data_IF_886707306897
#
_entry.id   IF_886707306897
#
_cell.length_a   1.000
_cell.length_b   1.000
_cell.length_c   1.000
_cell.angle_alpha   90.00
_cell.angle_beta   90.00
_cell.angle_gamma   90.00
#
_symmetry.space_group_name_H-M   'P 1'
#
loop_
_entity.id
_entity.type
_entity.pdbx_description
1 polymer ?
#
# COMPACT_ATOMS: atom_id res chain seq x y z
N UNK A 1 31.25 16.27 16.87
CA UNK A 1 31.24 15.01 17.74
C UNK A 1 30.70 14.03 16.36
N UNK A 2 31.19 13.06 15.87
CA UNK A 2 30.90 12.44 14.59
C UNK A 2 29.67 11.45 14.23
N UNK A 3 29.15 12.33 13.53
CA UNK A 3 27.91 11.16 13.16
C UNK A 3 28.90 10.00 11.94
N UNK A 4 29.21 9.08 12.33
CA UNK A 4 29.20 7.54 12.03
C UNK A 4 28.10 7.30 11.01
N UNK A 5 28.41 7.67 9.48
CA UNK A 5 27.58 7.43 8.34
C UNK A 5 28.07 5.98 8.07
N UNK A 6 27.36 5.12 8.84
CA UNK A 6 27.57 3.31 8.26
C UNK A 6 27.04 3.48 6.69
N UNK A 7 28.33 3.52 5.96
CA UNK A 7 28.15 3.43 4.57
C UNK A 7 27.68 2.11 4.13
N UNK A 8 26.70 1.79 3.74
CA UNK A 8 26.39 -0.24 3.04
C UNK A 8 27.61 -0.46 3.09
N UNK A 9 28.23 -1.35 4.06
CA UNK A 9 29.28 -2.66 3.27
C UNK A 9 29.10 -3.17 1.68
N UNK A 10 28.09 -3.32 1.55
CA UNK A 10 27.46 -3.79 0.16
C UNK A 10 27.99 -2.66 -1.04
N UNK A 11 27.67 -1.35 -0.67
CA UNK A 11 27.67 -0.38 -1.86
C UNK A 11 29.47 0.23 -2.26
N UNK A 12 29.96 -0.15 -0.76
CA UNK A 12 31.16 -0.04 -0.96
C UNK A 12 31.97 -1.45 -1.62
N UNK A 13 31.21 -2.10 -1.62
CA UNK A 13 32.09 -3.24 -2.61
C UNK A 13 31.10 -3.22 -3.92
N UNK A 14 30.50 -2.94 -4.14
CA UNK A 14 30.02 -2.13 -5.38
C UNK A 14 30.77 -1.46 -6.02
N UNK A 15 30.83 -0.95 -5.25
CA UNK A 15 31.54 0.74 -6.47
C UNK A 15 32.92 0.57 -5.86
N UNK A 16 33.42 -0.66 -5.76
CA UNK A 16 35.04 -1.44 -6.01
C UNK A 16 35.07 -2.28 -7.00
N UNK A 17 33.72 -3.17 -7.69
CA UNK A 17 34.04 -3.80 -8.83
C UNK A 17 34.65 -3.56 -9.85
N UNK A 18 35.76 -4.32 -10.47
CA UNK A 18 36.40 -3.86 -11.30
C UNK A 18 35.53 -3.52 -13.22
N UNK A 19 35.73 -2.99 -13.81
CA UNK A 19 34.79 -2.61 -14.96
C UNK A 19 34.16 -3.72 -16.00
N UNK A 20 35.30 -5.09 -15.39
CA UNK A 20 35.22 -6.43 -16.73
C UNK A 20 34.27 -6.96 -15.76
N UNK A 21 34.18 -7.17 -14.34
CA UNK A 21 33.57 -8.47 -13.19
C UNK A 21 32.39 -9.08 -14.12
N UNK A 22 31.45 -8.34 -14.83
CA UNK A 22 30.22 -9.09 -15.83
C UNK A 22 30.70 -9.67 -16.66
N UNK A 23 31.78 -9.75 -17.62
CA UNK A 23 32.19 -10.05 -18.61
C UNK A 23 32.61 -11.61 -18.49
N UNK A 24 32.86 -11.98 -17.53
CA UNK A 24 33.27 -13.17 -16.83
C UNK A 24 31.71 -13.77 -16.11
N UNK A 25 30.99 -13.37 -15.65
CA UNK A 25 30.01 -13.83 -15.41
C UNK A 25 28.87 -14.97 -16.74
N UNK A 26 28.93 -16.32 -16.25
CA UNK A 26 27.83 -16.93 -17.66
C UNK A 26 26.60 -16.43 -17.60
N UNK A 27 25.72 -16.88 -18.66
CA UNK A 27 24.21 -16.27 -18.55
C UNK A 27 23.25 -16.98 -17.41
N UNK A 28 23.50 -17.97 -16.71
CA UNK A 28 22.90 -18.17 -15.75
C UNK A 28 23.29 -17.69 -14.20
N UNK A 29 24.56 -17.77 -13.85
CA UNK A 29 24.92 -16.38 -13.32
C UNK A 29 24.40 -15.00 -13.54
N UNK A 30 24.17 -14.56 -14.65
CA UNK A 30 23.68 -12.76 -14.64
C UNK A 30 22.52 -12.99 -14.50
N UNK A 31 21.36 -14.26 -15.23
CA UNK A 31 20.11 -14.00 -15.03
C UNK A 31 19.43 -14.28 -12.98
N UNK A 32 20.68 -15.06 -12.20
CA UNK A 32 20.14 -14.95 -11.15
C UNK A 32 20.85 -13.78 -10.21
N UNK A 33 22.01 -12.91 -10.88
CA UNK A 33 22.18 -11.77 -10.37
C UNK A 33 21.21 -10.91 -10.37
N UNK A 34 20.48 -10.73 -11.98
CA UNK A 34 19.16 -9.87 -12.48
C UNK A 34 18.08 -10.18 -11.53
N UNK A 35 17.81 -11.44 -10.98
CA UNK A 35 16.42 -11.74 -10.03
C UNK A 35 16.75 -11.46 -9.11
N UNK A 36 18.04 -11.66 -8.44
CA UNK A 36 18.04 -10.72 -6.99
C UNK A 36 18.00 -9.14 -7.19
N UNK A 37 18.31 -8.84 -7.98
CA UNK A 37 18.05 -7.31 -7.97
C UNK A 37 16.73 -6.92 -8.30
N UNK A 38 15.82 -7.87 -9.33
CA UNK A 38 14.57 -7.09 -9.58
C UNK A 38 13.66 -7.55 -8.44
N UNK A 39 14.43 -8.78 -7.44
CA UNK A 39 13.41 -8.97 -5.93
C UNK A 39 13.37 -8.00 -5.05
N UNK A 40 12.64 -6.94 -5.69
CA UNK A 40 10.85 -5.78 -4.92
C UNK A 40 9.87 -6.59 -4.86
N UNK A 41 10.46 -7.91 -3.88
CA UNK A 41 9.57 -8.96 -3.25
C UNK A 41 9.07 -8.63 -2.20
N UNK A 42 7.71 -8.38 -2.49
CA UNK A 42 6.42 -8.10 -1.63
C UNK A 42 6.61 -8.77 -0.28
N UNK A 43 7.85 -9.92 -0.37
CA UNK A 43 7.89 -10.78 0.77
C UNK A 43 8.13 -10.68 2.10
N UNK A 44 8.98 -9.19 2.23
CA UNK A 44 9.69 -8.17 2.99
C UNK A 44 8.87 -7.37 3.60
N UNK A 45 7.54 -7.46 4.03
CA UNK A 45 7.09 -6.04 4.89
C UNK A 45 6.76 -6.65 6.30
N UNK A 46 7.03 -5.79 6.72
CA UNK A 46 7.63 -5.97 8.34
C UNK A 46 5.73 -6.08 9.29
N UNK A 47 4.73 -5.50 8.83
CA UNK A 47 3.53 -5.97 8.65
C UNK A 47 2.71 -5.96 7.81
N UNK A 48 2.38 -7.94 7.55
CA UNK A 48 1.36 -8.46 6.80
C UNK A 48 0.09 -8.74 7.80
N UNK A 49 -0.88 -8.29 8.21
CA UNK A 49 -2.22 -8.25 8.58
C UNK A 49 -3.11 -8.91 7.49
N UNK A 50 -3.34 -10.35 7.53
CA UNK A 50 -4.35 -10.73 6.74
C UNK A 50 -5.88 -10.96 7.69
N UNK A 51 -6.75 -10.10 7.05
CA UNK A 51 -8.27 -10.82 8.10
C UNK A 51 -8.98 -11.19 6.78
N UNK A 52 -9.80 -12.65 7.62
CA UNK A 52 -10.65 -13.22 6.28
C UNK A 52 -11.77 -12.43 7.11
N UNK A 53 -12.49 -12.55 5.99
CA UNK A 53 -14.01 -12.02 6.27
C UNK A 53 -15.22 -12.58 6.07
N UNK A 54 -15.50 -13.45 7.35
CA UNK A 54 -16.78 -15.01 7.52
C UNK A 54 -18.09 -14.27 6.56
N UNK A 55 -18.39 -13.36 7.09
CA UNK A 55 -19.78 -12.59 6.64
C UNK A 55 -19.85 -12.59 5.57
N UNK A 56 -18.95 -12.37 4.47
CA UNK A 56 -19.40 -12.48 3.05
C UNK A 56 -20.01 -14.13 1.98
N UNK A 57 -20.49 -14.18 1.35
CA UNK A 57 -20.56 -15.09 0.53
C UNK A 57 -19.86 -16.12 0.01
N UNK A 58 -18.30 -14.97 -0.73
CA UNK A 58 -17.39 -15.38 -1.05
C UNK A 58 -16.24 -15.27 -0.44
N UNK A 59 -15.36 -16.16 0.09
CA UNK A 59 -13.96 -16.20 0.38
C UNK A 59 -13.18 -15.12 0.18
N UNK A 60 -13.43 -14.14 0.57
CA UNK A 60 -12.48 -12.53 0.59
C UNK A 60 -11.83 -12.30 1.86
N UNK A 61 -10.76 -12.12 1.56
CA UNK A 61 -9.62 -11.51 2.11
C UNK A 61 -9.19 -10.07 2.00
N UNK A 62 -8.81 -9.49 3.17
CA UNK A 62 -8.17 -8.30 3.48
C UNK A 62 -6.95 -8.24 3.54
N UNK A 63 -5.78 -7.32 2.63
CA UNK A 63 -4.44 -7.47 3.57
C UNK A 63 -4.58 -6.17 3.81
N UNK A 64 -3.70 -6.15 4.91
CA UNK A 64 -3.19 -4.45 5.20
C UNK A 64 -1.42 -4.98 5.07
N UNK A 65 -0.77 -4.34 4.48
CA UNK A 65 0.19 -4.58 4.11
C UNK A 65 1.43 -2.81 4.52
N UNK A 66 2.20 -2.90 5.65
CA UNK A 66 2.55 -1.82 6.15
C UNK A 66 4.02 -1.93 5.90
N UNK A 67 4.80 -1.14 5.28
CA UNK A 67 6.54 -0.97 5.55
C UNK A 67 7.13 0.32 5.20
N UNK A 68 8.48 0.63 5.42
CA UNK A 68 9.27 1.65 5.82
C UNK A 68 9.26 2.00 3.35
N UNK A 69 8.53 2.69 3.16
CA UNK A 69 8.62 3.50 2.00
C UNK A 69 10.20 4.02 1.66
N UNK A 70 10.96 3.20 0.12
CA UNK A 70 11.90 3.39 0.13
C UNK A 70 12.30 4.57 -0.96
N UNK A 71 10.82 4.98 -1.94
CA UNK A 71 10.94 5.75 -3.07
C UNK A 71 11.02 6.80 -2.71
N UNK A 72 11.80 7.82 -3.80
CA UNK A 72 12.02 9.27 -3.43
C UNK A 72 10.85 10.09 -3.05
N UNK A 73 11.03 10.93 -2.18
CA UNK A 73 9.82 12.44 -1.88
C UNK A 73 9.15 12.74 -3.25
N UNK A 74 9.23 13.09 -4.20
CA UNK A 74 8.78 13.69 -4.89
C UNK A 74 8.02 12.39 -5.81
N UNK A 75 8.02 11.59 -5.84
CA UNK A 75 7.28 10.80 -6.61
C UNK A 75 5.87 10.31 -5.35
N UNK A 76 6.40 10.14 -4.29
CA UNK A 76 5.41 10.09 -3.35
C UNK A 76 4.62 11.22 -3.09
N UNK A 77 4.87 12.30 -3.40
CA UNK A 77 4.09 13.35 -3.23
C UNK A 77 3.29 13.81 -4.37
N UNK A 78 3.18 13.01 -5.60
CA UNK A 78 2.23 12.81 -6.76
C UNK A 78 1.39 11.78 -6.12
N UNK A 79 1.58 10.66 -5.98
CA UNK A 79 0.84 9.42 -5.84
C UNK A 79 -0.06 9.93 -4.65
N UNK A 80 0.33 10.65 -3.76
CA UNK A 80 -0.54 10.99 -2.65
C UNK A 80 -1.67 11.81 -3.33
N UNK A 81 -1.60 12.76 -3.97
CA UNK A 81 -2.57 13.25 -4.43
C UNK A 81 -3.44 12.57 -5.22
N UNK A 82 -3.19 11.77 -6.14
CA UNK A 82 -4.45 10.73 -6.87
C UNK A 82 -5.19 10.03 -6.30
N UNK A 83 -4.64 9.33 -5.01
CA UNK A 83 -5.16 8.57 -4.48
C UNK A 83 -6.15 8.76 -2.96
N UNK A 84 -6.59 9.92 -2.86
CA UNK A 84 -6.79 10.75 -1.41
C UNK A 84 -8.30 10.24 -1.19
N UNK A 85 -8.65 9.96 -2.48
CA UNK A 85 -10.28 10.01 -1.88
C UNK A 85 -10.40 8.58 -1.27
N UNK A 86 -9.45 7.59 -0.91
CA UNK A 86 -9.19 6.23 -0.22
C UNK A 86 -8.49 6.25 1.44
N UNK A 87 -8.26 7.39 1.51
CA UNK A 87 -7.81 7.41 2.65
C UNK A 87 -8.90 7.00 3.94
N UNK A 88 -8.95 6.09 4.84
CA UNK A 88 -9.74 5.75 5.57
C UNK A 88 -10.58 7.09 6.63
N UNK A 89 -10.26 7.60 6.52
CA UNK A 89 -10.53 9.31 6.94
C UNK A 89 -11.98 9.43 6.43
N UNK A 90 -11.53 9.58 4.81
CA UNK A 90 -12.61 10.12 3.91
C UNK A 90 -13.21 9.35 3.68
N UNK A 91 -12.93 7.50 3.70
CA UNK A 91 -14.35 6.77 3.51
C UNK A 91 -15.21 6.65 4.74
N UNK A 92 -14.76 7.08 5.78
CA UNK A 92 -15.47 6.89 7.18
C UNK A 92 -16.49 7.72 7.21
N UNK A 93 -15.96 9.25 6.59
CA UNK A 93 -16.44 10.35 6.60
C UNK A 93 -18.39 10.20 5.56
N UNK A 94 -17.38 9.26 4.36
CA UNK A 94 -18.74 9.51 3.13
C UNK A 94 -19.64 8.29 4.29
N UNK A 95 -19.74 7.21 4.73
CA UNK A 95 -20.13 6.23 5.08
C UNK A 95 -20.98 6.82 6.04
N UNK A 96 -20.63 7.68 6.99
CA UNK A 96 -21.15 8.50 8.43
C UNK A 96 -22.32 9.38 7.27
N UNK A 97 -22.05 10.39 6.54
CA UNK A 97 -22.61 11.07 5.86
C UNK A 97 -23.69 10.18 4.96
N UNK A 98 -23.59 9.49 4.02
CA UNK A 98 -24.95 8.39 3.62
C UNK A 98 -25.48 7.95 4.90
N UNK A 99 -25.16 7.49 6.01
CA UNK A 99 -25.85 6.79 6.92
C UNK A 99 -26.80 7.76 7.74
N UNK A 100 -26.37 9.12 7.55
CA UNK A 100 -26.91 10.35 8.29
C UNK A 100 -27.86 10.72 7.75
N UNK A 101 -27.96 10.37 6.03
CA UNK A 101 -29.35 10.73 4.64
C UNK A 101 -30.11 9.90 4.52
N UNK A 102 -30.04 8.49 5.12
CA UNK A 102 -30.70 7.65 5.43
C UNK A 102 -31.57 7.59 6.23
N UNK A 103 -31.15 7.64 7.67
CA UNK A 103 -32.38 7.79 8.66
C UNK A 103 -32.80 9.11 8.42
N UNK A 104 -32.73 10.73 8.00
CA UNK A 104 -33.24 11.55 7.63
C UNK A 104 -34.60 11.43 6.47
N UNK A 105 -34.22 10.52 5.82
CA UNK A 105 -35.12 10.05 4.52
C UNK A 105 -36.15 9.10 5.48
N UNK A 106 -35.90 8.50 6.53
CA UNK A 106 -36.52 7.20 6.18
C UNK A 106 -37.60 7.93 7.62
N UNK A 107 -36.81 9.11 8.44
CA UNK A 107 -37.58 9.47 9.47
C UNK A 107 -38.54 10.48 8.79
N UNK A 108 -38.34 10.90 7.38
CA UNK A 108 -39.01 11.85 6.19
C UNK A 108 -40.37 10.89 6.01
N UNK A 109 -40.08 9.85 5.76
CA UNK A 109 -41.25 8.76 5.20
C UNK A 109 -42.12 8.07 5.96
N UNK A 110 -41.57 7.94 7.67
CA UNK A 110 -42.60 7.59 8.70
C UNK A 110 -43.46 9.06 9.13
N UNK A 111 -42.89 10.21 9.04
CA UNK A 111 -43.66 11.77 8.88
C UNK A 111 -44.51 12.08 7.67
N UNK A 112 -44.08 11.42 6.90
CA UNK A 112 -45.07 11.91 5.46
C UNK A 112 -46.12 10.55 5.49
N UNK A 113 -45.71 9.27 6.38
CA UNK A 113 -47.06 8.12 6.13
C UNK A 113 -48.48 8.73 6.23
N UNK A 114 -48.98 9.26 7.31
CA UNK A 114 -49.98 9.38 7.27
C UNK A 114 -50.70 10.81 6.54
N UNK A 115 -50.02 11.00 5.62
CA UNK A 115 -50.43 11.81 4.54
C UNK A 115 -50.63 11.27 3.27
N UNK A 116 -50.15 9.70 3.23
CA UNK A 116 -50.65 9.26 2.07
C UNK A 116 -51.27 7.84 2.46
N UNK A 117 -52.13 7.89 3.67
CA UNK A 117 -53.22 6.79 4.13
C UNK A 117 -54.76 7.05 4.18
N UNK A 118 -55.09 8.81 3.70
CA UNK A 118 -56.30 9.54 2.94
C UNK A 118 -56.60 8.94 1.75
#
# INVERSE_FOLDING_TARGET
MAESSQTNPLEELLDRLPSGFFDGLNAEQRAQLWEAGHAVTWKRHPVNIRVNLPWLPRRLFVTVVAGSERRAGDRLAIEGRLHRLLRPGNVLFFVGVSTLFLLLAMGALVLLRPLVEF
#
